data_IF_819150367344
#
_entry.id   IF_819150367344
#
_cell.length_a   1.000
_cell.length_b   1.000
_cell.length_c   1.000
_cell.angle_alpha   90.00
_cell.angle_beta   90.00
_cell.angle_gamma   90.00
#
_symmetry.space_group_name_H-M   'P 1'
#
loop_
_entity.id
_entity.type
_entity.pdbx_description
1 polymer ?
#
# COMPACT_ATOMS: atom_id res chain seq x y z
N UNK A 1 -9.47 9.50 13.38
CA UNK A 1 -8.68 9.61 14.44
C UNK A 1 -8.44 10.91 14.28
N UNK A 2 -8.62 11.72 15.64
CA UNK A 2 -8.66 13.11 15.46
C UNK A 2 -7.30 12.83 15.79
N UNK A 3 -6.19 12.59 16.18
CA UNK A 3 -4.47 12.43 16.10
C UNK A 3 -3.72 12.37 15.22
N UNK A 4 -4.41 12.99 13.56
CA UNK A 4 -3.15 13.38 12.36
C UNK A 4 -1.97 14.24 13.22
N UNK A 5 -1.26 14.03 13.96
CA UNK A 5 0.41 14.57 14.44
C UNK A 5 0.51 14.40 13.18
N UNK A 6 0.73 14.80 11.96
CA UNK A 6 0.99 15.31 10.72
C UNK A 6 2.89 15.74 11.13
N UNK A 7 3.45 16.01 9.98
CA UNK A 7 4.72 16.79 10.15
C UNK A 7 4.31 18.21 10.08
N UNK A 8 5.04 19.07 10.66
CA UNK A 8 4.65 20.38 10.62
C UNK A 8 5.48 20.54 8.70
N UNK A 9 4.73 21.80 8.46
CA UNK A 9 4.54 22.44 7.46
C UNK A 9 5.78 22.42 6.55
N UNK A 10 6.89 23.00 7.21
CA UNK A 10 8.61 23.40 7.21
C UNK A 10 9.39 21.93 7.00
N UNK A 11 8.82 20.63 7.51
CA UNK A 11 8.89 19.40 7.66
C UNK A 11 8.72 18.83 6.74
N UNK A 12 7.24 19.06 6.26
CA UNK A 12 7.07 18.04 5.02
C UNK A 12 7.93 18.57 4.32
N UNK A 13 8.01 19.66 3.46
CA UNK A 13 8.67 19.92 2.08
C UNK A 13 9.96 19.55 2.63
N UNK A 14 10.60 19.49 3.75
CA UNK A 14 11.68 18.87 2.97
C UNK A 14 11.87 17.44 2.84
N UNK A 15 10.56 16.82 4.33
CA UNK A 15 10.65 15.65 3.80
C UNK A 15 10.37 14.69 2.46
N UNK A 16 9.08 15.51 1.70
CA UNK A 16 9.13 15.43 0.15
C UNK A 16 9.94 15.83 -0.51
N UNK A 17 10.47 16.77 -0.13
CA UNK A 17 11.87 16.44 -1.64
C UNK A 17 13.01 15.64 -1.34
N UNK A 18 13.01 15.09 0.22
CA UNK A 18 14.19 14.02 0.44
C UNK A 18 14.10 12.61 0.14
N UNK A 19 12.68 11.73 0.14
CA UNK A 19 11.63 11.26 -0.21
C UNK A 19 12.07 11.43 -1.89
N UNK A 20 11.72 12.40 -2.62
CA UNK A 20 12.27 12.44 -4.32
C UNK A 20 12.93 12.52 -4.63
N UNK A 21 14.02 12.81 -3.96
CA UNK A 21 15.80 12.51 -3.77
C UNK A 21 15.68 10.93 -3.72
N UNK A 22 15.58 10.16 -3.06
CA UNK A 22 15.46 9.17 -2.44
C UNK A 22 14.83 8.19 -3.66
N UNK A 23 14.07 8.50 -4.39
CA UNK A 23 13.37 7.43 -5.51
C UNK A 23 13.98 7.63 -6.44
N UNK A 24 14.48 8.95 -6.64
CA UNK A 24 15.48 9.55 -8.16
C UNK A 24 17.06 9.16 -8.31
N UNK A 25 17.60 9.28 -6.93
CA UNK A 25 18.89 8.85 -7.43
C UNK A 25 19.28 8.60 -6.06
N UNK A 26 19.23 7.82 -5.01
CA UNK A 26 19.35 7.03 -4.04
C UNK A 26 19.04 5.51 -4.23
N UNK A 27 17.65 5.55 -4.03
CA UNK A 27 17.05 4.12 -4.11
C UNK A 27 16.55 3.70 -5.47
N UNK A 28 17.41 4.35 -6.55
CA UNK A 28 16.81 4.59 -8.18
C UNK A 28 16.35 2.72 -8.39
N UNK A 29 17.25 1.83 -8.23
CA UNK A 29 17.46 0.82 -8.46
C UNK A 29 16.80 -0.63 -7.56
N UNK A 30 15.85 0.13 -6.89
CA UNK A 30 14.73 -0.84 -5.89
C UNK A 30 13.47 -0.33 -6.44
N UNK A 31 13.43 0.50 -7.82
CA UNK A 31 12.17 0.24 -8.46
C UNK A 31 12.26 -0.24 -9.67
N UNK A 32 10.92 -0.85 -10.26
CA UNK A 32 11.01 -1.68 -11.75
C UNK A 32 11.55 -0.70 -12.79
N UNK A 33 12.10 -1.42 -13.78
CA UNK A 33 12.42 -0.27 -15.02
C UNK A 33 10.87 0.57 -15.55
N UNK A 34 11.09 1.84 -15.88
CA UNK A 34 9.89 2.27 -16.44
C UNK A 34 9.38 2.76 -15.09
N UNK A 35 9.46 2.78 -14.09
CA UNK A 35 8.71 2.99 -12.71
C UNK A 35 9.42 4.58 -12.35
N UNK A 36 9.75 4.96 -12.63
CA UNK A 36 10.43 5.96 -12.29
C UNK A 36 10.91 6.63 -13.35
N UNK A 37 9.57 7.75 -13.94
CA UNK A 37 9.88 8.81 -15.67
C UNK A 37 9.74 10.22 -15.24
N UNK A 38 10.42 11.11 -15.44
CA UNK A 38 10.31 12.35 -15.56
C UNK A 38 8.89 12.63 -15.49
N UNK A 39 7.95 12.66 -15.66
CA UNK A 39 6.31 12.92 -15.93
C UNK A 39 6.07 12.46 -14.68
N UNK A 40 6.19 11.19 -13.90
CA UNK A 40 5.82 10.52 -13.12
C UNK A 40 6.12 11.30 -11.86
N UNK A 41 8.18 11.63 -11.72
CA UNK A 41 8.29 12.45 -11.08
C UNK A 41 7.88 13.88 -10.77
N UNK A 42 7.37 14.89 -11.43
CA UNK A 42 6.91 16.09 -11.78
C UNK A 42 5.67 16.10 -11.33
N UNK A 43 4.94 15.10 -11.32
CA UNK A 43 3.91 14.44 -10.43
C UNK A 43 4.13 14.45 -8.85
N UNK A 44 4.61 13.70 -8.62
CA UNK A 44 4.63 13.01 -7.27
C UNK A 44 4.78 14.09 -6.49
N UNK A 45 5.78 15.17 -6.56
CA UNK A 45 5.38 16.39 -5.13
C UNK A 45 4.40 17.00 -5.42
N UNK A 46 3.53 17.05 -6.48
CA UNK A 46 2.65 17.67 -6.87
C UNK A 46 1.21 17.03 -6.08
N UNK A 47 1.32 15.51 -5.69
CA UNK A 47 0.61 14.75 -5.50
C UNK A 47 0.68 14.66 -3.96
N UNK A 48 1.66 14.78 -3.30
CA UNK A 48 2.16 14.63 -2.49
C UNK A 48 1.61 15.97 -1.60
N UNK A 49 1.76 17.23 -2.50
CA UNK A 49 1.24 18.41 -1.55
C UNK A 49 -0.34 18.67 -1.42
N UNK A 50 -0.99 18.17 -2.48
CA UNK A 50 -2.30 17.72 -2.65
C UNK A 50 -2.80 17.47 -2.10
N UNK A 51 -2.38 15.77 -1.69
CA UNK A 51 -3.21 15.12 -0.72
C UNK A 51 -3.01 15.15 0.55
N UNK A 52 -1.62 16.13 0.84
CA UNK A 52 -1.60 16.20 2.34
C UNK A 52 -2.75 17.55 2.77
N UNK A 53 -2.92 18.52 1.89
CA UNK A 53 -4.30 19.71 1.67
C UNK A 53 -4.94 19.63 1.93
N UNK A 54 -5.42 17.97 1.40
CA UNK A 54 -6.91 17.49 1.41
C UNK A 54 -7.26 16.33 2.08
N UNK A 55 -6.53 15.61 2.94
CA UNK A 55 -6.03 14.26 3.92
C UNK A 55 -8.06 14.25 4.17
N UNK A 56 -8.52 15.55 4.81
CA UNK A 56 -9.66 14.61 5.75
C UNK A 56 -10.85 14.92 4.17
N UNK A 57 -10.44 15.50 3.44
CA UNK A 57 -11.45 15.35 2.42
C UNK A 57 -11.43 14.10 1.77
N UNK A 58 -9.92 13.47 1.03
CA UNK A 58 -10.04 12.48 0.78
C UNK A 58 -10.47 11.07 2.04
N UNK A 59 -10.54 11.79 3.09
CA UNK A 59 -10.74 10.79 4.23
C UNK A 59 -12.37 10.65 4.52
N UNK A 60 -12.66 11.26 3.74
CA UNK A 60 -14.31 11.51 3.90
C UNK A 60 -14.98 11.10 2.74
N UNK A 61 -14.22 11.56 1.52
CA UNK A 61 -14.69 10.45 -0.02
C UNK A 61 -14.60 9.56 -0.03
N UNK A 62 -13.32 8.73 0.65
CA UNK A 62 -13.70 7.20 1.05
C UNK A 62 -14.25 6.44 1.95
N UNK A 63 -15.12 7.37 2.80
CA UNK A 63 -16.06 6.69 3.80
C UNK A 63 -17.57 7.34 3.15
N UNK A 64 -17.87 7.96 2.29
CA UNK A 64 -18.88 8.86 2.14
C UNK A 64 -20.03 7.85 1.43
N UNK A 65 -19.94 6.57 0.94
CA UNK A 65 -20.58 5.78 0.41
C UNK A 65 -20.63 4.00 1.16
N UNK A 66 -21.68 3.85 2.12
CA UNK A 66 -21.31 2.75 3.18
C UNK A 66 -21.26 1.31 2.03
N UNK A 67 -22.16 1.70 0.89
CA UNK A 67 -21.49 0.46 -0.06
C UNK A 67 -19.93 0.27 -0.25
N UNK A 68 -19.52 1.10 -0.21
CA UNK A 68 -17.89 1.06 0.28
C UNK A 68 -16.92 0.56 1.53
N UNK A 69 -17.80 1.15 2.29
CA UNK A 69 -17.66 0.28 3.69
C UNK A 69 -18.00 -0.83 4.67
N UNK A 70 -16.83 -1.53 4.68
CA UNK A 70 -17.05 -3.05 5.12
C UNK A 70 -16.17 -3.16 6.56
N UNK A 71 -16.69 -4.52 7.49
CA UNK A 71 -16.09 -5.42 8.23
C UNK A 71 -15.06 -5.87 8.37
N UNK A 72 -13.74 -5.50 8.51
CA UNK A 72 -12.60 -6.41 7.88
C UNK A 72 -11.62 -6.39 8.91
N UNK A 73 -10.44 -6.70 8.25
CA UNK A 73 -8.91 -6.37 9.10
C UNK A 73 -8.47 -5.24 8.52
N UNK A 74 -7.47 -4.97 9.39
CA UNK A 74 -7.13 -3.19 8.52
C UNK A 74 -5.82 -3.66 8.07
N UNK A 75 -4.98 -5.02 8.57
CA UNK A 75 -3.88 -5.62 7.96
C UNK A 75 -4.10 -6.89 8.15
N UNK A 76 -3.90 -7.43 6.86
CA UNK A 76 -3.75 -8.84 5.85
C UNK A 76 -1.96 -9.17 5.85
N UNK A 77 -1.41 -9.73 6.54
CA UNK A 77 0.03 -9.86 5.62
C UNK A 77 -0.15 -12.06 5.70
N UNK A 78 0.83 -12.65 5.16
CA UNK A 78 0.93 -13.65 4.89
C UNK A 78 1.39 -14.55 6.40
N UNK A 79 1.25 -13.96 7.32
CA UNK A 79 1.21 -14.40 8.87
C UNK A 79 -0.15 -14.72 9.16
N UNK A 80 -0.87 -13.85 8.57
CA UNK A 80 -2.69 -13.65 9.37
C UNK A 80 -3.63 -14.29 8.51
N UNK A 81 -2.80 -14.99 7.26
CA UNK A 81 -3.77 -16.03 6.62
C UNK A 81 -3.21 -17.77 7.28
N UNK A 82 -3.99 -18.40 7.24
CA UNK A 82 -3.92 -19.93 7.53
C UNK A 82 -4.27 -21.15 6.87
N UNK A 83 -3.39 -21.80 6.32
CA UNK A 83 -4.53 -23.07 5.37
C UNK A 83 -5.01 -24.21 6.49
N UNK A 84 -6.06 -24.39 6.09
CA UNK A 84 -6.27 -25.85 7.01
C UNK A 84 -6.74 -26.97 6.88
N UNK A 85 -6.65 -28.04 6.46
CA UNK A 85 -7.21 -29.16 5.29
C UNK A 85 -8.16 -30.02 6.25
N UNK A 86 -9.13 -30.42 5.12
CA UNK A 86 -10.62 -31.36 6.43
C UNK A 86 -9.53 -32.62 6.28
N UNK A 87 -9.73 -33.50 7.57
CA UNK A 87 -9.30 -34.72 7.80
C UNK A 87 -10.00 -35.64 6.58
N UNK A 88 -9.64 -36.54 6.72
CA UNK A 88 -10.04 -37.45 5.69
C UNK A 88 -11.62 -38.05 6.94
N UNK A 89 -12.52 -38.12 6.31
CA UNK A 89 -13.85 -38.87 6.61
C UNK A 89 -13.65 -39.84 6.11
N UNK A 90 -14.21 -41.23 6.87
CA UNK A 90 -14.13 -42.43 6.31
C UNK A 90 -14.62 -43.01 5.22
N UNK A 91 -14.02 -43.33 4.22
CA UNK A 91 -14.69 -43.78 2.66
C UNK A 91 -14.65 -42.62 1.81
N UNK A 92 -14.07 -41.10 2.01
CA UNK A 92 -13.90 -39.89 1.04
C UNK A 92 -12.41 -39.52 1.29
N UNK A 93 -11.82 -39.22 0.36
CA UNK A 93 -10.31 -38.48 0.25
C UNK A 93 -10.66 -36.93 0.98
N UNK A 94 -10.40 -36.01 2.17
CA UNK A 94 -9.92 -35.25 2.60
C UNK A 94 -9.48 -34.43 1.47
N UNK A 95 -11.20 -33.20 0.64
CA UNK A 95 -11.13 -32.96 -0.04
C UNK A 95 -10.88 -31.07 -0.32
N UNK A 96 -11.27 -30.45 1.01
CA UNK A 96 -11.74 -29.14 1.05
C UNK A 96 -10.06 -28.56 1.79
N UNK A 97 -9.28 -27.71 1.21
CA UNK A 97 -8.58 -26.70 2.17
C UNK A 97 -9.43 -25.53 2.72
N UNK A 98 -9.38 -25.06 3.27
CA UNK A 98 -9.82 -23.90 3.29
C UNK A 98 -8.89 -22.73 3.99
N UNK A 99 -8.97 -21.65 3.55
CA UNK A 99 -8.64 -20.61 4.34
C UNK A 99 -9.09 -19.08 5.24
N UNK A 100 -7.99 -19.21 6.63
CA UNK A 100 -8.69 -18.51 7.51
C UNK A 100 -8.08 -17.50 7.63
N UNK A 101 -8.09 -16.70 8.67
CA UNK A 101 -7.86 -15.65 9.29
C UNK A 101 -7.82 -15.68 10.74
N UNK A 102 -6.14 -15.23 11.23
CA UNK A 102 -6.13 -15.50 12.54
C UNK A 102 -6.01 -14.38 13.62
N UNK A 103 -5.46 -13.09 12.77
CA UNK A 103 -5.43 -11.59 13.71
C UNK A 103 -6.50 -11.27 13.50
N UNK A 104 -7.95 -11.29 14.77
CA UNK A 104 -9.15 -10.77 14.83
C UNK A 104 -9.18 -9.23 15.09
N UNK A 105 -8.21 -9.06 16.21
CA UNK A 105 -8.11 -7.91 16.85
C UNK A 105 -7.82 -6.22 16.61
N UNK A 106 -7.26 -6.50 15.16
CA UNK A 106 -7.49 -5.79 14.35
C UNK A 106 -8.97 -5.54 13.32
N UNK A 107 -10.18 -6.20 13.32
CA UNK A 107 -11.08 -6.00 12.83
C UNK A 107 -11.99 -4.83 13.04
N UNK A 108 -12.45 -3.94 11.77
CA UNK A 108 -13.43 -2.68 12.04
C UNK A 108 -13.95 -2.61 11.02
N UNK A 109 -15.15 -1.93 11.40
CA UNK A 109 -15.37 -1.02 9.94
C UNK A 109 -14.66 0.03 9.40
N UNK A 110 -14.32 0.13 8.32
CA UNK A 110 -13.39 1.27 7.44
C UNK A 110 -13.80 1.33 5.57
N UNK A 111 -13.53 2.05 4.78
CA UNK A 111 -13.24 1.85 3.72
C UNK A 111 -12.71 1.01 2.98
N UNK A 112 -13.14 -0.06 2.29
CA UNK A 112 -12.60 -0.66 0.89
C UNK A 112 -11.49 -0.46 0.62
N UNK A 113 -11.40 0.41 0.12
CA UNK A 113 -9.87 0.83 -0.57
C UNK A 113 -8.90 1.41 0.02
N UNK A 114 -8.93 1.61 1.25
CA UNK A 114 -8.08 1.64 2.34
C UNK A 114 -7.49 0.46 2.36
N UNK A 115 -8.45 -0.75 2.90
CA UNK A 115 -8.23 -2.25 3.45
C UNK A 115 -7.66 -2.44 2.61
N UNK A 116 -8.05 -2.58 1.08
CA UNK A 116 -7.33 -3.25 -0.21
C UNK A 116 -6.24 -3.03 -0.19
N UNK A 117 -5.69 -1.66 0.31
CA UNK A 117 -4.46 -1.21 -0.76
C UNK A 117 -3.74 -1.35 0.75
N UNK A 118 -3.72 -1.79 1.60
CA UNK A 118 -3.27 -2.19 2.78
C UNK A 118 -2.98 -3.80 2.89
N UNK A 119 -3.52 -4.67 2.19
CA UNK A 119 -3.77 -6.11 1.87
C UNK A 119 -2.74 -6.24 0.94
N UNK A 120 -2.72 -5.42 -0.04
CA UNK A 120 -2.15 -5.39 -1.62
C UNK A 120 -0.81 -4.63 -1.79
N UNK A 121 -0.63 -3.76 -0.06
CA UNK A 121 0.48 -2.66 -0.73
C UNK A 121 2.38 -3.27 -0.59
N UNK A 122 2.28 -4.54 -0.28
CA UNK A 122 3.57 -5.83 -0.25
C UNK A 122 3.62 -7.02 -0.87
N UNK A 123 2.21 -7.20 -2.22
CA UNK A 123 2.28 -7.44 -3.00
C UNK A 123 2.96 -7.46 -4.07
N UNK A 124 3.55 -8.57 -4.97
CA UNK A 124 4.72 -8.42 -5.97
C UNK A 124 4.47 -7.58 -7.11
N UNK A 125 5.50 -6.19 -7.49
CA UNK A 125 5.03 -5.22 -8.27
C UNK A 125 4.25 -5.53 -9.57
N UNK A 126 4.80 -6.40 -10.34
CA UNK A 126 4.00 -6.92 -11.44
C UNK A 126 2.54 -8.00 -10.95
N UNK A 127 1.87 -7.75 -10.11
CA UNK A 127 0.89 -8.23 -9.26
C UNK A 127 0.18 -6.78 -9.38
N UNK A 128 0.73 -5.70 -9.01
CA UNK A 128 0.57 -4.50 -8.88
C UNK A 128 0.18 -3.86 -10.05
N UNK A 129 1.80 -3.89 -10.83
CA UNK A 129 0.89 -3.44 -11.92
C UNK A 129 0.18 -3.87 -13.33
N UNK A 130 -0.03 -4.93 -13.26
CA UNK A 130 -0.51 -5.72 -14.48
C UNK A 130 -1.86 -6.39 -13.97
N UNK A 131 -2.12 -6.53 -12.45
CA UNK A 131 -3.31 -7.61 -12.18
C UNK A 131 -4.30 -7.07 -11.50
N UNK A 132 -3.67 -5.36 -10.85
CA UNK A 132 -4.42 -4.70 -10.43
C UNK A 132 -6.05 -4.87 -10.29
N UNK A 133 -6.09 -4.42 -11.36
CA UNK A 133 -7.97 -4.48 -11.75
C UNK A 133 -8.46 -5.58 -12.03
N UNK A 134 -7.81 -6.55 -12.24
CA UNK A 134 -8.13 -8.13 -11.95
C UNK A 134 -8.56 -8.62 -10.57
N UNK A 135 -7.94 -8.36 -9.73
CA UNK A 135 -7.88 -8.29 -8.46
C UNK A 135 -8.89 -7.73 -7.56
N UNK A 136 -9.12 -6.29 -7.90
CA UNK A 136 -10.50 -5.55 -7.61
C UNK A 136 -11.58 -6.45 -8.39
N UNK A 137 -11.39 -6.41 -9.97
CA UNK A 137 -12.92 -7.48 -10.33
C UNK A 137 -13.35 -8.71 -9.39
N UNK A 138 -11.84 -9.39 -9.16
CA UNK A 138 -11.97 -10.48 -8.14
C UNK A 138 -12.81 -10.39 -7.02
N UNK A 139 -12.62 -9.31 -6.14
CA UNK A 139 -12.56 -8.54 -5.41
C UNK A 139 -14.52 -8.44 -4.95
N UNK A 140 -14.67 -7.38 -6.18
CA UNK A 140 -16.15 -7.15 -6.38
C UNK A 140 -17.32 -8.56 -6.25
N UNK A 141 -16.78 -9.28 -7.25
CA UNK A 141 -17.14 -10.77 -7.64
C UNK A 141 -17.69 -11.54 -6.43
N UNK A 142 -16.46 -11.72 -5.41
CA UNK A 142 -16.52 -12.67 -4.50
C UNK A 142 -17.10 -12.28 -3.00
N UNK A 143 -16.97 -10.34 -2.97
CA UNK A 143 -17.70 -9.80 -1.95
C UNK A 143 -19.38 -9.64 -2.32
N UNK A 144 -19.71 -9.43 -3.64
CA UNK A 144 -21.17 -9.87 -4.02
C UNK A 144 -21.67 -11.46 -3.83
N UNK A 145 -21.00 -12.34 -4.08
CA UNK A 145 -21.38 -13.23 -4.18
C UNK A 145 -21.58 -14.17 -2.52
N UNK A 146 -20.82 -13.20 -1.46
CA UNK A 146 -20.92 -13.59 0.08
C UNK A 146 -21.47 -12.36 0.59
N UNK A 147 -22.82 -11.75 -0.19
CA UNK A 147 -23.83 -10.75 0.47
C UNK A 147 -22.95 -9.41 0.72
N UNK A 148 -21.64 -8.77 0.36
CA UNK A 148 -22.01 -7.53 -0.17
C UNK A 148 -22.70 -6.62 -1.13
N UNK A 149 -22.46 -5.40 -1.36
CA UNK A 149 -23.23 -4.61 -2.67
C UNK A 149 -22.57 -5.10 -3.95
N UNK A 150 -23.05 -4.63 -5.07
CA UNK A 150 -22.13 -4.53 -6.29
C UNK A 150 -21.48 -3.27 -5.88
N UNK A 151 -20.02 -3.82 -6.48
CA UNK A 151 -19.56 -2.16 -6.57
C UNK A 151 -19.37 -1.95 -7.88
N UNK A 152 -19.26 -0.85 -7.96
CA UNK A 152 -18.17 -0.23 -9.14
C UNK A 152 -16.79 -0.72 -9.38
N UNK A 153 -16.39 -0.69 -10.46
CA UNK A 153 -14.89 -1.01 -10.08
C UNK A 153 -14.18 0.46 -10.89
N UNK A 154 -14.49 1.76 -11.31
CA UNK A 154 -13.63 2.96 -11.20
C UNK A 154 -13.85 3.37 -9.99
N UNK A 155 -15.25 3.39 -9.15
CA UNK A 155 -14.89 3.78 -8.04
C UNK A 155 -14.13 3.72 -6.91
N UNK A 156 -13.94 1.79 -7.05
CA UNK A 156 -13.49 1.22 -6.46
C UNK A 156 -11.77 1.44 -6.52
N UNK A 157 -11.52 1.54 -8.03
CA UNK A 157 -9.87 1.82 -8.19
C UNK A 157 -9.58 3.50 -7.67
N UNK A 158 -10.38 4.19 -7.69
CA UNK A 158 -10.07 5.51 -6.92
C UNK A 158 -9.98 5.66 -5.53
N UNK A 159 -10.80 4.47 -4.77
CA UNK A 159 -10.91 4.67 -3.64
C UNK A 159 -9.20 4.15 -3.37
N UNK A 160 -8.92 2.94 -4.25
CA UNK A 160 -7.60 1.94 -3.62
C UNK A 160 -6.18 3.03 -4.17
N UNK A 161 -6.09 4.44 -4.82
CA UNK A 161 -5.20 4.74 -5.75
C UNK A 161 -5.30 5.63 -4.23
N UNK A 162 -6.29 6.74 -3.99
CA UNK A 162 -6.63 7.70 -3.49
C UNK A 162 -5.72 7.04 -1.96
N UNK A 163 -5.92 5.62 -1.51
CA UNK A 163 -5.56 5.19 -0.31
C UNK A 163 -3.93 5.13 -0.39
N UNK A 164 -3.48 4.88 -1.62
CA UNK A 164 -1.75 4.72 -1.50
C UNK A 164 -1.03 6.47 -1.54
N UNK A 165 -2.24 6.95 -2.19
CA UNK A 165 -1.76 8.28 -2.01
C UNK A 165 -1.47 8.73 -0.53
N UNK A 166 -2.81 8.41 0.18
CA UNK A 166 -2.51 8.91 1.70
C UNK A 166 -1.45 8.31 1.88
N UNK A 167 -1.40 7.25 1.76
CA UNK A 167 0.04 6.32 2.43
C UNK A 167 1.67 6.92 2.02
N UNK A 168 1.34 7.23 1.18
CA UNK A 168 2.77 8.09 0.41
C UNK A 168 3.37 9.19 1.58
N UNK A 169 1.81 10.18 1.65
CA UNK A 169 2.10 10.82 3.31
C UNK A 169 2.44 10.54 3.63
N UNK A 170 2.26 9.71 5.12
CA UNK A 170 2.63 9.13 6.19
C UNK A 170 3.74 8.81 6.04
N UNK A 171 4.52 7.80 5.00
CA UNK A 171 5.81 7.24 4.13
C UNK A 171 6.92 8.13 4.42
N UNK A 172 6.49 9.31 4.35
CA UNK A 172 7.50 10.37 4.68
C UNK A 172 8.32 10.77 5.70
N UNK A 173 7.34 10.21 6.75
CA UNK A 173 8.21 10.60 8.28
C UNK A 173 9.40 8.73 8.24
N UNK A 174 9.21 8.38 7.56
CA UNK A 174 10.42 6.80 7.49
C UNK A 174 11.14 6.77 6.44
N UNK A 175 11.32 8.17 5.70
CA UNK A 175 12.75 8.69 4.77
C UNK A 175 13.97 8.97 6.08
N UNK A 176 13.96 9.53 6.78
CA UNK A 176 14.87 9.55 7.58
C UNK A 176 15.20 8.44 8.64
N UNK A 177 14.54 7.88 8.77
CA UNK A 177 14.74 6.60 9.39
C UNK A 177 15.18 5.92 8.40
N UNK A 178 15.12 5.47 7.13
CA UNK A 178 15.40 4.92 6.02
C UNK A 178 16.98 4.93 6.13
N UNK A 179 17.52 6.36 5.52
CA UNK A 179 18.93 6.80 5.89
C UNK A 179 19.53 6.80 7.18
N UNK A 180 19.19 6.74 8.63
CA UNK A 180 19.25 5.90 9.84
C UNK A 180 20.00 4.76 9.47
N UNK A 181 18.93 3.84 9.41
CA UNK A 181 19.40 2.29 9.06
C UNK A 181 20.25 2.40 8.17
N UNK A 182 20.44 3.06 6.88
CA UNK A 182 21.13 2.64 6.03
C UNK A 182 21.95 3.81 5.33
N UNK A 183 23.16 4.55 5.38
CA UNK A 183 23.74 5.42 5.03
C UNK A 183 23.71 5.61 3.30
N UNK A 184 23.45 6.57 3.13
CA UNK A 184 23.35 7.38 1.54
C UNK A 184 24.57 6.60 0.75
N UNK A 185 25.83 6.50 1.16
CA UNK A 185 27.05 5.97 0.56
C UNK A 185 27.01 4.61 0.05
N UNK A 186 26.04 3.79 0.74
CA UNK A 186 26.06 1.86 1.22
C UNK A 186 24.89 1.83 -0.58
N UNK A 187 23.82 2.77 -0.59
CA UNK A 187 22.64 2.64 -1.72
C UNK A 187 22.91 2.02 -2.98
N UNK A 188 24.34 2.91 -3.33
CA UNK A 188 25.43 2.21 -4.47
C UNK A 188 25.39 1.07 -4.71
N UNK A 189 25.38 0.58 -3.64
CA UNK A 189 25.89 -1.19 -3.98
C UNK A 189 24.66 -2.12 -3.97
N UNK A 190 23.79 -1.82 -3.37
CA UNK A 190 22.23 -2.29 -3.51
C UNK A 190 21.74 -2.89 -4.75
N UNK A 191 21.72 -4.42 -4.59
CA UNK A 191 21.38 -5.37 -5.86
C UNK A 191 20.26 -5.08 -6.27
N UNK A 192 18.97 -5.23 -4.77
CA UNK A 192 17.63 -4.31 -5.02
C UNK A 192 16.94 -4.74 -3.96
N UNK A 193 15.40 -4.77 -4.08
CA UNK A 193 14.63 -5.29 -2.92
C UNK A 193 15.20 -6.68 -2.20
N UNK A 194 15.42 -7.70 -2.41
CA UNK A 194 15.95 -8.52 -2.13
C UNK A 194 17.30 -8.81 -1.55
N UNK A 195 18.24 -7.79 -1.77
CA UNK A 195 19.48 -7.52 -1.07
C UNK A 195 19.19 -8.30 0.70
N UNK A 196 20.22 -9.44 0.69
CA UNK A 196 20.14 -9.81 2.38
C UNK A 196 20.87 -8.87 3.51
N UNK A 197 21.38 -7.97 2.90
CA UNK A 197 22.06 -6.75 3.63
C UNK A 197 20.34 -5.65 4.15
N UNK A 198 19.74 -6.01 3.33
CA UNK A 198 18.32 -4.99 3.44
C UNK A 198 17.28 -5.77 4.47
N UNK A 199 17.54 -6.76 4.39
CA UNK A 199 16.68 -8.16 4.96
C UNK A 199 16.58 -7.93 6.42
N UNK A 200 18.01 -8.02 7.20
CA UNK A 200 17.93 -8.16 8.57
C UNK A 200 17.84 -6.99 9.04
N UNK A 201 17.54 -5.43 8.57
CA UNK A 201 17.19 -4.60 9.01
C UNK A 201 16.13 -4.25 9.74
N UNK A 202 16.28 -3.49 11.07
CA UNK A 202 14.62 -2.69 11.01
C UNK A 202 14.57 -1.26 11.24
N UNK A 203 13.45 -0.77 11.19
CA UNK A 203 13.06 0.64 11.13
C UNK A 203 11.99 0.93 11.93
N UNK A 204 12.74 1.61 13.09
CA UNK A 204 11.56 1.30 14.26
C UNK A 204 11.13 0.17 14.38
N UNK A 205 9.61 0.06 14.76
CA UNK A 205 9.21 -1.49 15.16
C UNK A 205 8.55 -2.10 13.83
N UNK A 206 9.10 -1.70 12.97
CA UNK A 206 8.96 -2.31 11.48
C UNK A 206 10.45 -3.09 10.82
N UNK A 207 10.62 -3.72 9.81
CA UNK A 207 11.09 -3.85 8.71
C UNK A 207 11.82 -2.93 7.82
N UNK A 208 13.12 -2.23 7.70
CA UNK A 208 13.11 -1.47 6.71
C UNK A 208 12.58 -2.23 5.70
N UNK A 209 12.85 -3.35 4.96
CA UNK A 209 11.90 -3.92 3.99
C UNK A 209 10.60 -3.37 3.70
N UNK A 210 9.69 -3.85 4.41
CA UNK A 210 8.58 -3.26 4.50
C UNK A 210 8.07 -1.84 3.95
N UNK A 211 8.82 -1.19 4.77
CA UNK A 211 8.77 0.51 4.04
C UNK A 211 9.06 0.84 2.87
N UNK A 212 10.49 -0.07 2.48
CA UNK A 212 11.03 0.23 1.06
C UNK A 212 9.92 -0.76 0.25
N UNK A 213 9.33 -1.54 0.40
CA UNK A 213 8.21 -2.32 -0.29
C UNK A 213 7.40 -1.41 -0.90
N UNK A 214 6.79 -1.09 0.29
CA UNK A 214 5.74 -0.03 0.32
C UNK A 214 6.03 1.13 -0.51
N UNK A 215 6.77 1.70 -0.34
CA UNK A 215 7.60 2.90 -0.85
C UNK A 215 7.32 2.95 -2.76
N UNK A 216 8.01 1.28 -2.91
CA UNK A 216 8.19 0.89 -4.17
C UNK A 216 6.52 0.80 -4.85
N UNK A 217 5.63 0.13 -4.09
CA UNK A 217 4.24 -0.44 -4.53
C UNK A 217 3.60 1.28 -4.62
N UNK A 218 3.70 2.01 -4.16
CA UNK A 218 3.20 3.20 -3.86
C UNK A 218 3.76 4.16 -5.62
N UNK A 219 4.67 4.08 -5.45
CA UNK A 219 5.27 4.57 -7.12
C UNK A 219 4.65 4.01 -7.91
N UNK A 220 4.51 2.49 -8.15
CA UNK A 220 4.14 2.01 -8.89
C UNK A 220 1.95 2.18 -9.64
N UNK A 221 1.85 2.37 -8.61
CA UNK A 221 0.60 2.72 -8.47
C UNK A 221 0.26 3.93 -9.10
N UNK A 222 0.94 4.76 -8.45
CA UNK A 222 0.87 6.59 -8.79
C UNK A 222 1.37 6.28 -10.22
N UNK A 223 2.51 5.65 -10.73
CA UNK A 223 2.91 5.97 -12.30
C UNK A 223 1.47 5.65 -13.13
N UNK A 224 0.49 5.42 -12.52
CA UNK A 224 -0.83 4.74 -13.49
C UNK A 224 -2.02 5.64 -13.58
N UNK A 225 -2.08 6.62 -12.76
CA UNK A 225 -2.70 7.48 -12.56
C UNK A 225 -2.48 8.99 -11.75
N UNK A 226 -3.14 9.78 -12.69
CA UNK A 226 -2.64 11.36 -11.68
C UNK A 226 -3.64 11.32 -10.84
N UNK A 227 -3.52 11.79 -9.53
CA UNK A 227 -4.14 11.65 -8.35
C UNK A 227 -4.81 13.41 -8.55
N UNK A 228 -3.66 14.36 -8.81
CA UNK A 228 -4.43 15.72 -8.91
C UNK A 228 -5.57 15.64 -9.82
N UNK A 229 -5.30 14.77 -10.90
CA UNK A 229 -6.79 14.91 -11.61
C UNK A 229 -8.20 14.40 -10.68
N UNK A 230 -8.30 13.30 -9.76
CA UNK A 230 -8.80 12.46 -8.80
C UNK A 230 -9.33 13.43 -7.56
N UNK A 231 -8.87 15.05 -7.56
CA UNK A 231 -9.39 15.63 -6.09
C UNK A 231 -9.40 17.25 -7.04
#
# INVERSE_FOLDING_TARGET
DPDWHGLRDGDFIMQAARAQEFILQVGAKLFPEGTITPPMMKGYRAMLVTTRANVQLIRWWLQRDDDYVAVGPDRVDMDSAYCWHEAPRRGRPGRRSGLGLRDWEAVRAGPLGVKLWRWLRFAQGDVLKERRDDLLRLFIRVYRAHGGPQLDLDELRHHFVLAAALDSVELLRAVPEIYACWPKSQWTSVSGLRDKRLLGLSLGQGSLWLCLKSLINIALVLSTCDVVELL
#
